data_IF_207349984187
#
_entry.id   IF_207349984187
#
_cell.length_a   1.000
_cell.length_b   1.000
_cell.length_c   1.000
_cell.angle_alpha   90.00
_cell.angle_beta   90.00
_cell.angle_gamma   90.00
#
_symmetry.space_group_name_H-M   'P 1'
#
loop_
_entity.id
_entity.type
_entity.pdbx_description
1 polymer ?
#
# COMPACT_ATOMS: atom_id res chain seq x y z
N UNK A 1 6.56 -31.27 -9.35
CA UNK A 1 5.26 -31.05 -8.36
C UNK A 1 4.63 -29.73 -8.61
N UNK A 2 3.63 -29.32 -9.29
CA UNK A 2 3.41 -27.89 -8.49
C UNK A 2 2.43 -27.67 -7.40
N UNK A 3 3.07 -27.36 -6.45
CA UNK A 3 2.47 -27.12 -5.26
C UNK A 3 1.65 -25.65 -5.49
N UNK A 4 0.51 -25.74 -4.68
CA UNK A 4 -0.16 -24.20 -4.06
C UNK A 4 0.57 -23.48 -3.22
N UNK A 5 0.82 -22.37 -3.10
CA UNK A 5 1.02 -21.71 -1.82
C UNK A 5 -0.03 -20.93 -1.74
N UNK A 6 -0.28 -20.83 -0.15
CA UNK A 6 -1.22 -19.69 0.41
C UNK A 6 -0.44 -18.41 0.61
N UNK A 7 -0.85 -17.19 -0.14
CA UNK A 7 -0.37 -16.10 0.07
C UNK A 7 -1.08 -15.43 0.53
N UNK A 8 -0.91 -14.28 2.13
CA UNK A 8 -1.63 -13.39 2.30
C UNK A 8 -0.74 -11.85 2.30
N UNK A 9 -1.36 -11.61 1.73
CA UNK A 9 -1.05 -9.78 1.03
C UNK A 9 -2.21 -8.23 1.43
N UNK A 10 -1.10 -8.03 2.87
CA UNK A 10 -1.86 -6.57 3.52
C UNK A 10 -1.66 -5.74 2.18
N UNK A 11 -2.87 -5.06 2.40
CA UNK A 11 -2.76 -4.19 1.59
C UNK A 11 -3.53 -2.68 2.46
N UNK A 12 -2.94 -1.74 2.73
CA UNK A 12 -3.55 -0.56 3.91
C UNK A 12 -4.20 -1.71 5.09
N UNK A 13 -5.53 -1.80 5.18
CA UNK A 13 -6.21 -2.33 6.00
C UNK A 13 -6.94 -3.51 5.56
N UNK A 14 -6.80 -4.04 4.35
CA UNK A 14 -7.51 -5.24 3.61
C UNK A 14 -6.25 -6.43 3.51
N UNK A 15 -6.90 -7.31 4.27
CA UNK A 15 -6.39 -9.01 4.36
C UNK A 15 -7.05 -9.31 2.57
N UNK A 16 -5.91 -9.88 1.48
CA UNK A 16 -6.18 -10.34 0.42
C UNK A 16 -5.37 -11.74 0.44
N UNK A 17 -6.19 -12.40 0.92
CA UNK A 17 -5.78 -14.18 0.86
C UNK A 17 -5.51 -14.79 -1.07
N UNK A 18 -4.59 -15.23 -1.14
CA UNK A 18 -4.47 -15.59 -2.78
C UNK A 18 -3.97 -16.65 -2.73
N UNK A 19 -4.31 -17.91 -3.43
CA UNK A 19 -3.78 -19.39 -3.81
C UNK A 19 -3.02 -19.05 -5.51
N UNK A 20 -1.57 -18.99 -5.00
CA UNK A 20 -0.60 -19.02 -6.41
C UNK A 20 0.07 -20.67 -6.35
N UNK A 21 0.53 -20.71 -7.96
CA UNK A 21 1.38 -21.44 -8.16
C UNK A 21 2.57 -21.15 -8.00
N UNK A 22 3.83 -22.37 -7.46
CA UNK A 22 5.07 -22.31 -7.04
C UNK A 22 5.44 -21.57 -8.59
N UNK A 23 5.64 -21.47 -9.82
CA UNK A 23 5.44 -20.97 -10.74
C UNK A 23 5.36 -19.02 -10.87
N UNK A 24 4.21 -18.76 -9.86
CA UNK A 24 3.87 -17.51 -10.02
C UNK A 24 4.89 -16.40 -9.85
N UNK A 25 5.31 -15.69 -10.53
CA UNK A 25 6.22 -14.44 -10.48
C UNK A 25 5.28 -12.81 -9.38
N UNK A 26 6.42 -12.45 -8.91
CA UNK A 26 5.94 -11.20 -8.27
C UNK A 26 4.56 -10.05 -8.74
N UNK A 27 5.62 -10.07 -9.95
CA UNK A 27 4.86 -9.29 -10.94
C UNK A 27 3.00 -9.49 -11.21
N UNK A 28 2.76 -10.78 -11.45
CA UNK A 28 1.41 -11.11 -11.53
C UNK A 28 0.58 -11.53 -10.49
N UNK A 29 1.22 -11.74 -9.17
CA UNK A 29 0.40 -11.46 -8.33
C UNK A 29 0.37 -10.34 -7.74
N UNK A 30 0.95 -9.19 -8.62
CA UNK A 30 1.11 -8.03 -7.90
C UNK A 30 0.03 -7.53 -8.68
N UNK A 31 -0.10 -7.63 -9.91
CA UNK A 31 -0.96 -7.26 -10.88
C UNK A 31 -2.82 -8.16 -10.32
N UNK A 32 -2.48 -8.84 -9.94
CA UNK A 32 -3.49 -9.65 -9.56
C UNK A 32 -4.32 -9.02 -7.87
N UNK A 33 -3.40 -8.85 -7.50
CA UNK A 33 -4.16 -7.85 -5.97
C UNK A 33 -4.09 -7.02 -6.23
N UNK A 34 -3.90 -5.93 -7.14
CA UNK A 34 -4.43 -4.67 -7.63
C UNK A 34 -5.47 -4.45 -8.33
N UNK A 35 -5.56 -5.49 -9.20
CA UNK A 35 -6.95 -5.84 -10.24
C UNK A 35 -8.25 -6.27 -8.76
N UNK A 36 -7.76 -6.47 -7.86
CA UNK A 36 -9.19 -6.53 -6.71
C UNK A 36 -9.32 -5.26 -5.54
N UNK A 37 -8.67 -4.22 -6.05
CA UNK A 37 -8.70 -3.15 -5.36
C UNK A 37 -9.04 -2.33 -6.78
N UNK A 38 -9.59 -2.37 -7.84
CA UNK A 38 -9.45 -1.44 -9.47
C UNK A 38 -7.69 -0.74 -9.10
N UNK A 39 -7.14 -1.10 -9.08
CA UNK A 39 -5.95 -0.33 -9.65
C UNK A 39 -5.49 -1.00 -10.80
N UNK A 40 -5.20 -0.28 -11.73
CA UNK A 40 -4.45 -0.43 -12.78
C UNK A 40 -2.81 0.01 -13.49
N UNK A 41 -2.24 0.62 -12.29
CA UNK A 41 -1.15 1.13 -12.17
C UNK A 41 -0.59 0.44 -11.42
N UNK A 42 0.18 -0.78 -12.03
CA UNK A 42 1.04 -1.72 -11.03
C UNK A 42 2.28 -1.03 -11.12
N UNK A 43 2.96 -0.21 -11.65
CA UNK A 43 4.17 0.06 -12.04
C UNK A 43 4.57 0.80 -10.76
N UNK A 44 3.77 1.78 -10.11
CA UNK A 44 3.87 2.59 -8.86
C UNK A 44 4.43 1.31 -8.04
N UNK A 45 3.63 0.55 -7.61
CA UNK A 45 3.52 -0.52 -6.48
C UNK A 45 4.67 -1.33 -6.45
N UNK A 46 4.99 -1.72 -5.56
CA UNK A 46 5.96 -3.22 -4.84
C UNK A 46 5.70 -3.38 -4.27
N UNK A 47 6.07 -4.81 -3.79
CA UNK A 47 5.62 -5.91 -2.84
C UNK A 47 6.84 -6.05 -2.30
N UNK A 48 6.43 -5.89 -0.94
CA UNK A 48 7.67 -6.53 0.31
C UNK A 48 7.28 -7.49 1.37
N UNK A 49 7.73 -8.88 1.52
CA UNK A 49 8.15 -9.26 2.98
C UNK A 49 7.86 -8.33 4.22
N UNK A 50 7.55 -8.98 5.14
CA UNK A 50 6.92 -8.74 6.29
C UNK A 50 8.55 -7.50 7.16
N UNK A 51 9.69 -8.72 6.90
CA UNK A 51 11.06 -8.17 6.67
C UNK A 51 11.32 -7.02 6.28
N UNK A 52 10.47 -6.31 5.36
CA UNK A 52 11.07 -5.27 4.03
C UNK A 52 12.08 -5.17 3.17
N UNK A 53 12.07 -6.86 3.14
CA UNK A 53 12.68 -6.79 1.56
C UNK A 53 12.29 -6.99 -0.12
N UNK A 54 12.09 -6.32 -0.60
CA UNK A 54 11.82 -6.32 -1.85
C UNK A 54 11.60 -7.46 -2.60
N UNK A 55 10.43 -7.81 -2.99
CA UNK A 55 10.29 -8.98 -3.97
C UNK A 55 10.98 -8.93 -5.21
N UNK A 56 11.80 -9.54 -5.99
CA UNK A 56 11.90 -9.85 -7.23
C UNK A 56 10.57 -10.40 -8.10
N UNK A 57 10.29 -8.83 -8.60
CA UNK A 57 9.01 -8.62 -9.46
C UNK A 57 9.05 -10.18 -10.90
N UNK A 58 10.26 -10.11 -11.38
CA UNK A 58 10.45 -11.42 -12.47
C UNK A 58 10.56 -13.05 -12.32
N UNK A 59 10.89 -12.52 -10.70
CA UNK A 59 11.12 -14.20 -10.24
C UNK A 59 10.53 -15.06 -9.95
N UNK A 60 10.00 -16.10 -9.92
CA UNK A 60 9.04 -16.98 -9.14
C UNK A 60 8.99 -17.23 -7.54
N UNK A 61 8.04 -16.94 -7.21
CA UNK A 61 7.77 -16.61 -5.57
C UNK A 61 7.75 -17.98 -4.82
N UNK A 62 7.63 -19.33 -5.63
CA UNK A 62 7.83 -20.29 -4.78
C UNK A 62 9.65 -20.53 -4.24
N UNK A 63 10.40 -19.36 -4.71
CA UNK A 63 11.91 -19.60 -4.62
C UNK A 63 12.47 -18.26 -3.42
N UNK A 64 11.05 -17.39 -3.15
CA UNK A 64 11.38 -16.70 -2.76
C UNK A 64 10.59 -16.41 -1.16
N UNK A 65 9.51 -16.75 -1.18
CA UNK A 65 8.26 -16.82 -0.02
C UNK A 65 8.91 -18.15 1.01
N UNK A 66 8.93 -18.03 2.16
CA UNK A 66 9.20 -19.00 3.41
C UNK A 66 7.51 -19.48 3.23
N UNK A 67 7.45 -20.64 3.30
CA UNK A 67 6.34 -21.42 3.67
C UNK A 67 5.59 -21.34 4.95
N UNK A 68 6.31 -20.72 5.88
CA UNK A 68 5.95 -20.49 7.19
C UNK A 68 5.09 -19.15 7.32
N UNK A 69 5.63 -18.40 6.73
CA UNK A 69 5.52 -16.76 6.66
C UNK A 69 5.10 -16.22 5.21
N UNK A 70 4.41 -16.27 4.44
CA UNK A 70 3.66 -16.21 3.69
C UNK A 70 2.85 -14.79 3.06
N UNK A 71 3.24 -14.06 4.20
CA UNK A 71 3.06 -12.45 4.14
C UNK A 71 3.92 -11.53 3.82
N UNK A 72 2.90 -10.91 2.88
CA UNK A 72 3.24 -9.47 1.61
C UNK A 72 1.94 -8.37 2.28
N UNK A 73 3.41 -7.21 1.73
CA UNK A 73 2.67 -6.00 1.68
C UNK A 73 2.83 -5.57 0.36
N UNK A 74 2.10 -4.40 0.04
CA UNK A 74 2.06 -3.91 -1.15
C UNK A 74 2.27 -2.30 -0.32
N UNK A 75 3.30 -1.75 -1.36
CA UNK A 75 3.51 -0.29 -0.90
C UNK A 75 3.63 0.85 -1.97
N UNK A 76 3.34 2.38 -2.37
CA UNK A 76 3.73 2.41 -3.38
C UNK A 76 5.02 3.24 -3.74
N UNK A 77 5.41 3.36 -4.32
CA UNK A 77 7.38 3.58 -4.55
C UNK A 77 7.19 5.39 -4.64
N UNK A 78 6.81 5.80 -5.22
CA UNK A 78 6.44 7.36 -4.76
C UNK A 78 5.26 7.31 -5.03
N UNK A 79 4.77 8.77 -4.59
CA UNK A 79 3.26 9.67 -5.09
C UNK A 79 2.91 10.31 -6.26
N UNK A 80 2.09 9.99 -7.08
CA UNK A 80 2.10 10.29 -8.36
C UNK A 80 1.28 11.72 -7.66
N UNK A 81 1.64 12.65 -9.03
CA UNK A 81 1.05 13.56 -9.59
C UNK A 81 -0.56 14.16 -9.24
N UNK A 82 -0.87 15.09 -8.10
CA UNK A 82 -2.39 15.42 -7.60
C UNK A 82 -3.09 15.32 -9.06
N UNK A 83 -2.84 15.67 -10.29
CA UNK A 83 -3.60 15.10 -11.71
C UNK A 83 -3.81 13.82 -11.78
N UNK A 84 -3.10 13.12 -11.30
CA UNK A 84 -2.53 11.58 -11.77
C UNK A 84 -4.77 10.81 -11.65
N UNK A 85 -5.11 10.10 -11.88
CA UNK A 85 -6.47 9.89 -11.78
C UNK A 85 -6.21 8.60 -10.34
N UNK A 86 -5.00 8.22 -10.64
CA UNK A 86 -4.89 7.66 -9.06
C UNK A 86 -5.25 8.40 -7.77
N UNK A 87 -4.83 9.31 -7.67
CA UNK A 87 -5.08 10.42 -6.56
C UNK A 87 -6.80 10.87 -5.95
N UNK A 88 -7.57 10.21 -6.98
CA UNK A 88 -8.89 10.03 -6.99
C UNK A 88 -9.19 8.73 -6.71
N UNK A 89 -8.58 7.52 -6.56
CA UNK A 89 -8.89 6.46 -6.29
C UNK A 89 -8.63 5.88 -4.64
N UNK A 90 -9.68 5.64 -3.80
CA UNK A 90 -9.81 5.46 -2.58
C UNK A 90 -8.98 4.49 -1.88
N UNK A 91 -8.96 3.25 -2.40
CA UNK A 91 -7.86 2.46 -2.10
C UNK A 91 -6.32 2.76 -2.08
N UNK A 92 -6.19 3.46 -3.29
CA UNK A 92 -4.65 4.15 -3.16
C UNK A 92 -4.74 5.14 -2.14
N UNK A 93 -5.76 6.12 -2.00
CA UNK A 93 -5.37 6.68 -1.30
C UNK A 93 -5.31 6.29 0.28
N UNK A 94 -5.91 5.33 0.70
CA UNK A 94 -5.88 3.83 1.73
C UNK A 94 -4.42 4.17 2.03
N UNK A 95 -3.29 3.26 0.86
CA UNK A 95 -2.43 2.34 1.13
C UNK A 95 -1.44 3.94 1.30
N UNK A 96 -1.46 4.79 0.31
CA UNK A 96 -0.62 5.76 0.53
C UNK A 96 -0.20 6.33 2.38
N UNK A 97 -1.85 6.72 3.45
CA UNK A 97 -2.10 7.01 4.25
C UNK A 97 -1.27 6.38 5.17
N UNK A 98 -1.65 5.09 4.94
CA UNK A 98 -0.53 3.87 5.62
C UNK A 98 0.49 3.96 5.99
N UNK A 99 1.29 4.22 4.60
CA UNK A 99 2.84 3.97 4.74
C UNK A 99 3.23 5.44 5.28
N UNK A 100 2.43 6.44 5.10
CA UNK A 100 3.39 7.69 5.74
C UNK A 100 3.00 7.90 7.17
N UNK A 101 1.84 6.35 7.93
CA UNK A 101 1.87 6.36 9.67
C UNK A 101 3.07 5.59 9.58
N UNK A 102 3.31 4.47 8.48
CA UNK A 102 4.52 3.55 9.05
C UNK A 102 5.95 4.47 8.99
N UNK A 103 5.92 5.04 8.12
CA UNK A 103 7.36 5.95 7.99
C UNK A 103 7.37 6.52 9.16
N UNK A 104 5.94 6.91 9.58
CA UNK A 104 6.67 8.27 10.53
C UNK A 104 6.96 7.70 12.02
N UNK A 105 6.15 6.31 12.60
CA UNK A 105 6.64 5.57 13.38
C UNK A 105 7.97 4.63 13.56
N UNK A 106 8.32 4.36 12.41
CA UNK A 106 9.59 4.10 11.98
C UNK A 106 10.77 5.28 12.35
N UNK A 107 10.32 6.14 12.22
CA UNK A 107 11.45 7.93 12.25
C UNK A 107 11.93 8.28 11.00
N UNK A 108 11.18 8.22 9.55
CA UNK A 108 11.82 7.88 8.90
C UNK A 108 10.94 9.25 8.32
N UNK A 109 10.55 10.14 8.54
CA UNK A 109 9.71 11.28 8.42
C UNK A 109 9.46 11.82 9.74
N UNK A 110 9.98 13.24 9.89
CA UNK A 110 9.58 13.77 11.10
C UNK A 110 8.81 15.07 11.08
N UNK A 111 7.63 14.97 11.28
CA UNK A 111 6.97 16.05 11.45
C UNK A 111 6.53 17.21 12.05
N UNK A 112 6.34 18.91 11.84
CA UNK A 112 6.32 19.48 12.33
C UNK A 112 4.87 19.37 13.01
N UNK A 113 4.77 20.32 14.47
CA UNK A 113 3.34 19.79 15.20
C UNK A 113 2.32 20.40 14.35
N UNK A 114 2.29 21.26 13.39
CA UNK A 114 0.97 21.49 12.64
C UNK A 114 0.24 19.95 12.15
N UNK A 115 1.59 19.36 11.28
CA UNK A 115 1.25 18.59 10.06
C UNK A 115 0.89 17.43 11.19
N UNK A 116 1.69 16.98 12.42
CA UNK A 116 1.33 15.77 13.05
C UNK A 116 0.18 16.13 13.69
N UNK A 117 -0.61 17.13 14.24
CA UNK A 117 -2.30 17.53 14.42
C UNK A 117 -3.10 16.94 13.53
N UNK A 118 -2.52 17.06 12.22
CA UNK A 118 -3.25 17.28 10.77
C UNK A 118 -3.69 15.64 11.02
N UNK A 119 -2.76 14.81 11.05
CA UNK A 119 -2.30 13.06 10.74
C UNK A 119 -3.02 12.75 12.28
N UNK A 120 -3.21 13.23 13.14
CA UNK A 120 -4.20 12.63 14.47
C UNK A 120 -5.25 12.96 14.41
N UNK A 121 -6.22 13.92 13.60
CA UNK A 121 -7.52 14.53 13.45
C UNK A 121 -7.98 13.34 11.75
N UNK A 122 -6.96 13.08 11.30
CA UNK A 122 -7.29 11.96 10.03
C UNK A 122 -7.53 10.36 10.69
N UNK A 123 -6.11 10.30 11.53
CA UNK A 123 -6.68 9.03 11.99
C UNK A 123 -7.84 8.99 13.10
N UNK A 124 -7.84 9.38 13.74
CA UNK A 124 -9.07 9.41 14.51
C UNK A 124 -10.90 9.84 13.55
N UNK A 125 -10.92 10.15 12.59
CA UNK A 125 -11.47 10.07 11.57
C UNK A 125 -12.00 8.57 10.69
N UNK A 126 -10.90 8.00 11.06
CA UNK A 126 -10.38 6.59 10.11
C UNK A 126 -11.51 5.94 10.93
N UNK A 127 -10.74 6.09 12.82
CA UNK A 127 -11.42 5.51 14.01
C UNK A 127 -12.64 4.94 14.27
N UNK A 128 -13.29 6.11 14.05
CA UNK A 128 -14.71 6.65 14.05
C UNK A 128 -15.22 6.09 12.51
N UNK A 129 -15.05 6.31 11.51
CA UNK A 129 -15.61 5.43 10.08
C UNK A 129 -15.83 3.92 10.95
N UNK A 130 -14.32 2.98 11.24
CA UNK A 130 -13.97 1.85 11.67
C UNK A 130 -14.93 1.36 12.70
N UNK A 131 -15.25 2.34 13.82
CA UNK A 131 -16.81 1.54 14.61
C UNK A 131 -18.06 1.50 14.03
N UNK A 132 -18.47 2.50 12.83
CA UNK A 132 -19.80 2.45 12.28
C UNK A 132 -19.93 1.08 11.30
N UNK A 133 -18.72 1.22 10.15
CA UNK A 133 -18.75 0.70 8.87
C UNK A 133 -17.38 -0.33 9.07
N UNK A 134 -18.13 -1.22 8.11
CA UNK A 134 -16.51 -2.20 7.91
C UNK A 134 -15.83 -1.52 6.78
N UNK A 135 -16.43 -0.75 5.98
CA UNK A 135 -16.01 0.08 4.82
C UNK A 135 -14.93 1.52 5.15
N UNK A 136 -13.97 1.81 5.09
CA UNK A 136 -13.38 3.07 4.82
C UNK A 136 -13.46 4.07 3.68
N UNK A 137 -14.46 4.58 4.02
CA UNK A 137 -14.01 5.82 2.41
C UNK A 137 -13.85 7.41 2.97
N UNK A 138 -12.94 7.88 1.35
CA UNK A 138 -13.29 9.29 2.08
C UNK A 138 -11.98 9.29 2.94
N UNK A 139 -10.69 8.81 3.18
CA UNK A 139 -9.26 9.01 4.09
C UNK A 139 -8.95 9.99 2.95
N UNK A 140 -8.46 11.26 3.32
CA UNK A 140 -7.84 12.16 2.35
C UNK A 140 -6.44 11.89 3.04
N UNK A 141 -5.26 12.76 2.42
CA UNK A 141 -4.13 12.47 2.46
C UNK A 141 -3.74 13.87 2.75
N UNK A 142 -3.05 13.87 3.87
CA UNK A 142 -2.36 15.28 4.20
C UNK A 142 -1.87 16.23 3.45
N UNK A 143 -2.56 17.26 3.69
CA UNK A 143 -2.84 18.54 3.02
C UNK A 143 -1.40 19.05 2.35
N UNK A 144 -0.33 18.53 4.12
CA UNK A 144 1.15 18.75 3.19
C UNK A 144 1.76 17.68 2.63
N UNK A 145 1.25 16.46 1.93
CA UNK A 145 1.31 16.06 1.28
C UNK A 145 0.91 16.35 -0.29
N UNK A 146 -0.06 16.54 -0.25
CA UNK A 146 -0.65 17.00 -2.12
C UNK A 146 0.07 18.53 -2.27
N UNK A 147 0.31 19.28 -1.05
CA UNK A 147 1.29 20.44 -1.57
C UNK A 147 2.41 20.21 -2.07
N UNK A 148 3.43 19.36 -1.62
CA UNK A 148 4.43 18.68 -1.99
C UNK A 148 4.46 18.04 -3.27
N UNK A 149 3.87 17.39 -3.37
CA UNK A 149 3.42 16.41 -5.03
C UNK A 149 2.58 17.51 -6.27
N UNK A 150 2.33 18.52 -5.33
CA UNK A 150 1.55 19.69 -6.40
C UNK A 150 3.09 20.35 -6.84
N UNK A 151 4.26 20.77 -5.98
CA UNK A 151 5.19 21.79 -6.06
C UNK A 151 6.41 20.42 -7.01
N UNK A 152 6.24 19.35 -6.87
CA UNK A 152 6.94 18.84 -7.75
C UNK A 152 6.72 18.48 -8.99
N UNK A 153 5.43 19.13 -9.56
CA UNK A 153 4.91 19.44 -10.96
C UNK A 153 5.06 20.55 -11.49
N UNK A 154 5.21 21.87 -10.90
CA UNK A 154 5.50 22.98 -11.41
C UNK A 154 7.09 23.25 -12.10
N UNK A 155 7.84 21.75 -11.69
CA UNK A 155 9.26 22.20 -11.90
C UNK A 155 9.66 21.30 -13.26
#
# INVERSE_FOLDING_TARGET
MKYSLKVNINVAFTLIEVQISSCTTGKELLEAALAKLCLSDWDIFTMFKKERRPLKMYTPLGKQLDKNDPTLKIIPLYYPPMTCPLMNNNDFLSIAYIDIIQNMLDRKIILSYKNLIELIAIALHERCQRLNTQVLENIPLPIWVREKTQVEQEK
#
